data_IF_057357874810
#
_entry.id   IF_057357874810
#
_cell.length_a   1.000
_cell.length_b   1.000
_cell.length_c   1.000
_cell.angle_alpha   90.00
_cell.angle_beta   90.00
_cell.angle_gamma   90.00
#
_symmetry.space_group_name_H-M   'P 1'
#
loop_
_entity.id
_entity.type
_entity.pdbx_description
1 polymer ?
#
# COMPACT_ATOMS: atom_id res chain seq x y z
N UNK A 1 10.68 -12.47 4.25
CA UNK A 1 9.58 -11.37 3.75
C UNK A 1 10.10 -10.46 2.81
N UNK A 2 9.03 -9.78 1.51
CA UNK A 2 9.52 -9.10 0.51
C UNK A 2 8.69 -7.52 0.89
N UNK A 3 7.85 -7.32 2.04
CA UNK A 3 6.88 -6.78 2.10
C UNK A 3 6.44 -6.69 3.56
N UNK A 4 6.26 -5.48 4.51
CA UNK A 4 6.14 -5.66 5.89
C UNK A 4 4.22 -5.23 5.95
N UNK A 5 3.50 -5.70 6.56
CA UNK A 5 2.34 -5.19 6.74
C UNK A 5 2.62 -4.69 8.74
N UNK A 6 2.14 -3.32 8.68
CA UNK A 6 2.47 -2.59 9.70
C UNK A 6 1.44 -2.44 10.74
N UNK A 7 0.04 -2.99 10.38
CA UNK A 7 -0.80 -3.29 11.39
C UNK A 7 -1.75 -4.49 10.74
N UNK A 8 -3.03 -5.04 11.01
CA UNK A 8 -3.61 -5.97 10.76
C UNK A 8 -4.73 -5.14 10.41
N UNK A 9 -5.41 -3.73 10.33
CA UNK A 9 -6.14 -3.37 9.75
C UNK A 9 -5.70 -2.47 8.22
N UNK A 10 -4.05 -2.38 8.14
CA UNK A 10 -3.53 -2.06 6.97
C UNK A 10 -3.72 -2.39 5.85
N UNK A 11 -4.31 -1.77 4.81
CA UNK A 11 -4.24 -1.84 3.20
C UNK A 11 -3.41 -2.27 2.17
N UNK A 12 -2.07 -1.44 3.00
CA UNK A 12 -0.72 -1.51 1.91
C UNK A 12 0.22 -2.48 2.65
N UNK A 13 1.15 -2.47 2.03
CA UNK A 13 2.25 -3.27 2.70
C UNK A 13 3.55 -2.62 1.68
N UNK A 14 4.80 -2.38 2.80
CA UNK A 14 5.82 -1.57 2.42
C UNK A 14 7.15 -2.65 2.12
N UNK A 15 7.25 -2.15 0.62
CA UNK A 15 8.62 -3.26 0.31
C UNK A 15 9.68 -3.06 1.23
N UNK A 16 10.48 -3.92 1.30
CA UNK A 16 11.91 -3.76 2.09
C UNK A 16 12.93 -3.82 1.25
N UNK A 17 12.57 -4.07 0.09
CA UNK A 17 13.80 -4.28 -0.99
C UNK A 17 13.28 -3.84 -2.47
N UNK A 18 13.25 -3.59 -3.31
CA UNK A 18 13.09 -3.25 -4.69
C UNK A 18 12.37 -4.43 -4.95
N UNK A 19 11.01 -4.11 -6.05
CA UNK A 19 10.22 -5.47 -6.01
C UNK A 19 10.49 -5.09 -7.53
N UNK A 20 10.31 -6.59 -8.32
CA UNK A 20 9.32 -6.23 -9.81
C UNK A 20 8.38 -6.56 -10.18
N UNK A 21 7.66 -6.30 -11.26
CA UNK A 21 6.10 -6.03 -11.83
C UNK A 21 6.30 -7.81 -11.87
N UNK A 22 5.63 -8.28 -11.87
CA UNK A 22 5.10 -10.30 -12.13
C UNK A 22 5.74 -10.59 -11.06
N UNK A 23 6.05 -10.09 -9.65
CA UNK A 23 6.86 -10.56 -8.57
C UNK A 23 5.86 -11.35 -7.88
N UNK A 24 6.09 -12.39 -7.27
CA UNK A 24 5.31 -12.88 -6.24
C UNK A 24 5.74 -12.39 -5.00
N UNK A 25 5.55 -11.22 -4.06
CA UNK A 25 5.63 -10.64 -3.03
C UNK A 25 5.29 -11.64 -1.45
N UNK A 26 6.35 -11.93 -0.92
CA UNK A 26 6.09 -12.44 0.30
C UNK A 26 5.94 -11.26 1.39
N UNK A 27 4.57 -11.45 2.09
CA UNK A 27 3.82 -9.82 3.40
C UNK A 27 3.98 -11.04 4.08
N UNK A 28 4.11 -10.12 5.27
CA UNK A 28 3.95 -10.51 6.89
C UNK A 28 4.11 -9.32 7.77
N UNK A 29 3.55 -9.29 8.25
CA UNK A 29 3.00 -8.23 9.72
C UNK A 29 2.06 -8.28 10.20
N UNK A 30 1.70 -7.86 11.18
CA UNK A 30 0.45 -7.38 11.91
C UNK A 30 -0.38 -8.67 12.16
N UNK A 31 -0.35 -9.92 12.60
CA UNK A 31 -0.73 -10.92 12.63
C UNK A 31 -1.45 -11.49 11.44
N UNK A 32 -0.97 -11.27 9.69
CA UNK A 32 -1.04 -11.65 8.64
C UNK A 32 0.57 -12.00 7.64
N UNK A 33 -0.01 -12.75 7.20
CA UNK A 33 0.98 -13.53 5.92
C UNK A 33 0.40 -13.55 4.96
N UNK A 34 1.36 -14.23 3.91
CA UNK A 34 0.92 -14.43 2.40
C UNK A 34 1.90 -13.71 1.23
N UNK A 35 1.18 -14.28 -0.25
CA UNK A 35 1.58 -13.45 -1.10
C UNK A 35 0.52 -12.83 -1.75
N UNK A 36 1.44 -11.63 -2.66
CA UNK A 36 0.92 -11.25 -3.16
C UNK A 36 1.35 -10.91 -4.71
N UNK A 37 0.71 -11.21 -6.13
CA UNK A 37 1.19 -11.20 -7.05
C UNK A 37 1.29 -9.51 -7.47
N UNK A 38 2.26 -8.82 -7.66
CA UNK A 38 2.53 -7.27 -7.81
C UNK A 38 1.93 -7.12 -9.64
N UNK A 39 1.89 -5.92 -9.51
CA UNK A 39 1.19 -5.84 -11.11
C UNK A 39 1.52 -4.40 -11.41
N UNK A 40 2.94 -4.23 -10.79
CA UNK A 40 3.65 -2.74 -10.40
C UNK A 40 4.91 -3.11 -10.39
N UNK A 41 6.06 -2.16 -10.54
CA UNK A 41 7.07 -2.42 -9.87
C UNK A 41 7.26 -1.30 -8.56
N UNK A 42 7.73 -1.81 -7.39
CA UNK A 42 7.59 -1.47 -6.30
C UNK A 42 8.97 -1.40 -5.47
N UNK A 43 9.36 0.20 -5.97
CA UNK A 43 10.57 0.76 -4.95
C UNK A 43 10.61 0.17 -3.48
N UNK A 44 11.93 0.14 -3.24
CA UNK A 44 12.31 -0.03 -1.90
C UNK A 44 11.79 1.03 -1.15
N UNK A 45 10.71 0.96 0.18
CA UNK A 45 10.38 1.65 0.94
C UNK A 45 9.03 1.98 0.31
N UNK A 46 8.31 1.87 -0.57
CA UNK A 46 7.18 2.39 -1.39
C UNK A 46 6.40 1.36 -0.83
N UNK A 47 4.75 1.75 -1.33
CA UNK A 47 3.71 0.65 -0.69
C UNK A 47 3.41 0.50 -1.88
N UNK A 48 2.34 -0.99 -1.62
CA UNK A 48 1.41 -1.11 -2.60
C UNK A 48 -0.02 -1.92 -2.00
N UNK A 49 -0.84 -2.13 -2.71
CA UNK A 49 -2.36 -2.35 -2.45
C UNK A 49 -2.35 -3.88 -1.94
N UNK A 50 -2.38 -4.40 -0.56
CA UNK A 50 -3.04 -5.85 -0.11
C UNK A 50 -4.03 -6.30 -1.00
N UNK A 51 -4.93 -5.26 -1.03
CA UNK A 51 -6.56 -5.50 -1.49
C UNK A 51 -6.79 -4.18 -2.60
N UNK A 52 -7.85 -5.00 -3.23
CA UNK A 52 -8.55 -3.47 -4.22
C UNK A 52 -8.97 -2.59 -3.21
N UNK A 53 -8.48 -1.20 -4.25
CA UNK A 53 -9.01 0.04 -3.30
C UNK A 53 -9.44 0.93 -3.99
N UNK A 54 -10.77 1.64 -3.87
CA UNK A 54 -11.82 2.25 -4.97
C UNK A 54 -11.53 3.69 -4.80
N UNK A 55 -11.89 4.19 -5.78
CA UNK A 55 -10.89 5.77 -5.82
C UNK A 55 -11.71 6.53 -4.51
N UNK A 56 -11.53 7.34 -4.01
CA UNK A 56 -11.88 7.93 -2.57
C UNK A 56 -12.53 7.32 -1.51
N UNK A 57 -11.70 6.17 -1.51
CA UNK A 57 -11.57 5.09 -0.31
C UNK A 57 -9.80 5.46 0.16
N UNK A 58 -10.35 4.88 1.98
CA UNK A 58 -8.66 5.36 2.89
C UNK A 58 -7.94 4.26 2.34
N UNK A 59 -6.41 5.35 2.67
CA UNK A 59 -4.99 4.44 2.81
C UNK A 59 -4.78 4.16 3.96
N UNK A 60 -5.02 2.90 4.46
CA UNK A 60 -4.77 2.61 5.99
C UNK A 60 -3.23 2.08 6.31
N UNK A 61 -2.32 2.78 6.82
CA UNK A 61 -0.94 2.05 7.46
C UNK A 61 -0.80 2.35 9.05
N UNK A 62 -0.21 1.65 9.54
CA UNK A 62 0.02 1.62 10.95
C UNK A 62 -1.25 1.64 11.83
N UNK A 63 -2.12 1.20 11.23
CA UNK A 63 -4.13 0.78 11.73
C UNK A 63 -4.42 2.57 11.24
N UNK A 64 -4.00 3.38 10.74
CA UNK A 64 -4.35 4.60 10.98
C UNK A 64 -4.63 5.00 9.46
N UNK A 65 -5.36 6.00 8.98
CA UNK A 65 -5.92 6.35 8.05
C UNK A 65 -4.41 7.57 7.89
N UNK A 66 -4.03 7.28 6.26
CA UNK A 66 -2.59 8.27 6.05
C UNK A 66 -3.00 9.07 4.72
N UNK A 67 -3.96 8.54 4.04
CA UNK A 67 -4.03 9.40 2.54
C UNK A 67 -5.93 8.63 2.16
N UNK A 68 -6.09 9.12 0.98
CA UNK A 68 -6.90 8.65 -0.26
C UNK A 68 -6.72 8.23 -1.33
N UNK A 69 -7.01 7.32 -1.51
CA UNK A 69 -6.72 7.27 -3.37
C UNK A 69 -7.44 7.68 -4.40
N UNK A 70 -7.04 8.67 -4.82
CA UNK A 70 -7.32 9.68 -6.20
C UNK A 70 -8.10 8.83 -7.21
N UNK A 71 -7.68 7.40 -7.62
CA UNK A 71 -8.26 6.42 -7.96
C UNK A 71 -7.97 4.95 -7.82
N UNK A 72 -9.04 4.38 -8.64
CA UNK A 72 -9.05 3.03 -8.21
C UNK A 72 -6.84 2.12 -8.16
N UNK A 73 -6.99 1.50 -7.41
CA UNK A 73 -5.63 1.08 -6.49
C UNK A 73 -6.30 -0.57 -6.68
N UNK A 74 -5.78 -1.77 -7.85
CA UNK A 74 -5.39 -3.09 -7.44
C UNK A 74 -4.77 -3.44 -6.42
N UNK A 75 -5.40 -5.05 -6.08
CA UNK A 75 -4.61 -5.21 -5.30
C UNK A 75 -2.79 -5.94 -5.94
N UNK A 76 -1.70 -5.65 -5.45
CA UNK A 76 -0.42 -5.64 -5.92
C UNK A 76 -0.28 -4.28 -6.76
N UNK A 77 -1.10 -3.22 -6.93
CA UNK A 77 -0.61 -2.10 -7.59
C UNK A 77 0.23 -1.35 -6.58
N UNK A 78 1.08 -0.61 -7.03
CA UNK A 78 2.46 0.40 -6.28
C UNK A 78 1.07 1.51 -5.85
N UNK A 79 1.12 1.91 -4.44
CA UNK A 79 0.16 3.13 -3.94
C UNK A 79 1.55 4.07 -3.89
N UNK A 80 1.15 5.59 -4.62
CA UNK A 80 2.45 6.28 -3.95
C UNK A 80 1.88 7.46 -4.74
N UNK A 81 2.38 8.70 -4.56
CA UNK A 81 2.02 9.97 -4.91
C UNK A 81 0.92 10.40 -6.38
N UNK A 82 0.99 9.07 -7.50
CA UNK A 82 0.64 9.53 -8.41
C UNK A 82 -1.33 8.95 -8.17
N UNK A 83 -1.35 7.90 -7.25
CA UNK A 83 -2.91 7.63 -7.15
C UNK A 83 -3.07 8.15 -5.77
N UNK A 84 -2.50 8.13 -4.52
CA UNK A 84 -2.76 8.35 -3.27
C UNK A 84 -2.08 10.36 -2.96
N UNK A 85 -3.33 10.53 -1.97
CA UNK A 85 -3.50 12.04 -1.41
C UNK A 85 -3.39 11.93 -0.25
N UNK A 86 -2.14 12.57 0.50
CA UNK A 86 -1.99 12.32 1.79
C UNK A 86 -2.49 12.97 2.44
N UNK A 87 -3.12 13.03 3.72
CA UNK A 87 -3.80 13.99 4.40
C UNK A 87 -3.28 15.51 4.89
N UNK A 88 -1.75 15.07 5.33
CA UNK A 88 -0.63 16.34 5.67
C UNK A 88 -0.57 17.01 4.13
N UNK A 89 -0.95 16.95 3.18
CA UNK A 89 -0.42 17.71 2.09
C UNK A 89 -2.29 18.31 1.63
N UNK A 90 -3.00 17.78 2.56
CA UNK A 90 -4.47 18.58 2.37
C UNK A 90 -4.63 19.95 3.32
N UNK A 91 -3.62 20.22 4.40
CA UNK A 91 -2.99 21.30 5.18
C UNK A 91 -4.51 21.90 5.56
N UNK A 92 -5.47 21.53 5.35
CA UNK A 92 -6.82 22.69 5.04
C UNK A 92 -8.06 21.78 5.86
N UNK A 93 -7.38 20.66 6.18
CA UNK A 93 -8.00 19.35 7.34
C UNK A 93 -7.55 20.45 8.65
N UNK A 94 -7.48 21.14 9.31
CA UNK A 94 -7.26 21.98 10.94
C UNK A 94 -7.94 22.66 10.92
#
# INVERSE_FOLDING_TARGET
>A
MDALICHCDDNVATAVRDLAVGERAQVSGGGHEGAVELGSAIPLGHKFALRDIAGGREIIKYGETIGVATSAIRRGEHAHLHNVEGLRGRGDLR
#
